data_IF_678235127623
#
_entry.id   IF_678235127623
#
_cell.length_a   1.000
_cell.length_b   1.000
_cell.length_c   1.000
_cell.angle_alpha   90.00
_cell.angle_beta   90.00
_cell.angle_gamma   90.00
#
_symmetry.space_group_name_H-M   'P 1'
#
loop_
_entity.id
_entity.type
_entity.pdbx_description
1 polymer ?
#
# COMPACT_ATOMS: atom_id res chain seq x y z
N UNK A 1 -43.32 -20.76 52.52
CA UNK A 1 -41.43 -20.50 52.35
C UNK A 1 -41.95 -18.87 52.32
N UNK A 2 -40.70 -18.54 52.75
CA UNK A 2 -40.31 -16.57 52.95
C UNK A 2 -39.84 -16.09 51.88
N UNK A 3 -39.92 -15.04 51.28
CA UNK A 3 -38.83 -14.19 49.76
C UNK A 3 -37.45 -14.80 49.95
N UNK A 4 -36.85 -14.68 51.42
CA UNK A 4 -35.35 -14.76 51.66
C UNK A 4 -35.13 -16.72 51.19
N UNK A 5 -35.85 -17.45 51.86
CA UNK A 5 -35.70 -18.85 51.35
C UNK A 5 -35.99 -18.93 49.71
N UNK A 6 -36.90 -18.52 48.83
CA UNK A 6 -37.42 -18.69 47.71
C UNK A 6 -35.52 -18.41 46.77
N UNK A 7 -35.45 -16.74 47.32
CA UNK A 7 -34.11 -16.38 46.72
C UNK A 7 -33.08 -17.19 47.19
N UNK A 8 -33.19 -17.54 48.21
CA UNK A 8 -31.93 -18.61 48.34
C UNK A 8 -31.61 -20.00 47.94
N UNK A 9 -32.90 -20.50 47.06
CA UNK A 9 -33.23 -21.80 46.50
C UNK A 9 -32.49 -21.44 44.92
N UNK A 10 -33.08 -20.13 44.57
CA UNK A 10 -33.04 -19.59 42.95
C UNK A 10 -31.53 -19.63 42.69
N UNK A 11 -30.97 -19.01 43.99
CA UNK A 11 -29.62 -18.58 43.60
C UNK A 11 -28.66 -19.91 43.67
N UNK A 12 -28.33 -21.57 44.31
CA UNK A 12 -28.39 -22.35 43.51
C UNK A 12 -28.19 -23.22 42.37
N UNK A 13 -29.96 -23.32 42.26
CA UNK A 13 -30.04 -23.75 40.53
C UNK A 13 -28.95 -22.54 39.51
N UNK A 14 -29.37 -21.22 40.16
CA UNK A 14 -28.94 -20.26 38.84
C UNK A 14 -27.67 -20.15 38.99
N UNK A 15 -26.33 -20.88 39.69
CA UNK A 15 -25.19 -20.58 39.73
C UNK A 15 -24.60 -21.28 38.53
N UNK A 16 -24.98 -21.92 37.61
CA UNK A 16 -24.61 -22.57 36.51
C UNK A 16 -23.97 -21.80 35.54
N UNK A 17 -25.07 -20.36 35.75
CA UNK A 17 -25.05 -19.07 35.00
C UNK A 17 -23.24 -18.64 34.64
N UNK A 18 -22.81 -18.09 33.59
CA UNK A 18 -21.93 -17.32 33.90
C UNK A 18 -22.27 -15.62 34.43
N UNK A 19 -21.02 -14.94 35.24
CA UNK A 19 -21.75 -14.46 36.32
C UNK A 19 -22.44 -13.05 36.20
N UNK A 20 -22.27 -12.36 34.61
CA UNK A 20 -23.05 -11.52 34.49
C UNK A 20 -24.38 -11.98 34.21
N UNK A 21 -24.65 -13.12 33.58
CA UNK A 21 -26.59 -13.54 33.37
C UNK A 21 -27.13 -14.02 35.03
N UNK A 22 -26.36 -14.31 35.54
CA UNK A 22 -26.29 -15.08 36.99
C UNK A 22 -26.74 -13.26 38.22
N UNK A 23 -26.23 -12.14 37.93
CA UNK A 23 -26.32 -11.01 38.14
C UNK A 23 -27.69 -10.76 38.17
N UNK A 24 -27.78 -10.36 36.90
CA UNK A 24 -29.13 -9.79 36.63
C UNK A 24 -30.40 -10.27 36.29
N UNK A 25 -30.35 -12.12 36.44
CA UNK A 25 -31.30 -12.67 36.47
C UNK A 25 -31.70 -12.52 38.02
N UNK A 26 -30.99 -12.57 39.14
CA UNK A 26 -30.64 -12.51 40.45
C UNK A 26 -31.53 -11.35 40.89
N UNK A 27 -30.76 -10.09 40.03
CA UNK A 27 -31.51 -8.80 40.38
C UNK A 27 -33.38 -8.59 40.12
N UNK A 28 -33.29 -8.94 38.76
CA UNK A 28 -34.49 -9.15 37.95
C UNK A 28 -35.82 -9.55 38.89
N UNK A 29 -35.23 -10.81 39.50
CA UNK A 29 -36.47 -11.58 40.77
C UNK A 29 -36.42 -10.73 42.37
N UNK A 30 -35.08 -10.23 42.49
CA UNK A 30 -35.14 -9.14 43.41
C UNK A 30 -35.84 -8.32 43.49
N UNK A 31 -35.90 -7.21 42.41
CA UNK A 31 -36.73 -6.22 41.89
C UNK A 31 -38.03 -6.35 42.09
N UNK A 32 -38.43 -7.77 41.39
CA UNK A 32 -39.98 -8.02 41.09
C UNK A 32 -40.20 -8.28 42.72
N UNK A 33 -39.49 -9.06 43.54
CA UNK A 33 -40.24 -9.36 45.18
C UNK A 33 -39.97 -8.12 45.56
N UNK A 34 -39.43 -7.19 45.32
CA UNK A 34 -39.86 -6.05 46.63
C UNK A 34 -40.43 -4.89 45.92
N UNK A 35 -40.82 -4.99 44.53
CA UNK A 35 -42.05 -4.31 44.01
C UNK A 35 -43.77 -4.83 44.61
N UNK A 36 -43.86 -6.16 44.69
CA UNK A 36 -44.88 -6.49 45.06
C UNK A 36 -45.28 -6.28 47.15
N UNK A 37 -43.87 -6.37 47.71
CA UNK A 37 -43.73 -6.14 49.20
C UNK A 37 -44.41 -7.18 49.98
N UNK A 38 -44.07 -7.02 51.26
CA UNK A 38 -45.04 -8.05 52.47
C UNK A 38 -46.03 -8.38 52.08
N UNK A 39 -46.74 -7.96 51.67
CA UNK A 39 -48.58 -8.41 51.43
C UNK A 39 -48.29 -9.13 50.31
N UNK A 40 -47.66 -8.80 49.23
CA UNK A 40 -47.54 -9.93 47.91
C UNK A 40 -46.89 -10.84 47.44
N UNK A 41 -45.95 -11.07 48.73
CA UNK A 41 -45.45 -12.25 48.60
C UNK A 41 -45.67 -13.93 48.01
N UNK A 42 -46.59 -13.83 48.86
CA UNK A 42 -47.53 -15.29 48.54
C UNK A 42 -47.95 -15.45 47.20
N UNK A 43 -48.70 -14.15 46.72
CA UNK A 43 -48.95 -14.21 45.50
C UNK A 43 -47.69 -14.47 43.95
N UNK A 44 -47.08 -13.61 44.34
CA UNK A 44 -45.68 -13.34 43.62
C UNK A 44 -44.99 -14.98 43.71
N UNK A 45 -44.74 -15.99 44.37
CA UNK A 45 -44.33 -17.17 44.36
C UNK A 45 -45.84 -18.37 44.02
N UNK A 46 -46.54 -17.80 43.58
CA UNK A 46 -47.60 -18.48 43.27
C UNK A 46 -47.61 -18.59 41.49
N UNK A 47 -47.60 -16.99 41.18
CA UNK A 47 -46.99 -16.57 39.75
C UNK A 47 -45.86 -17.33 38.97
N UNK A 48 -44.61 -17.20 39.98
CA UNK A 48 -43.43 -17.78 39.53
C UNK A 48 -43.29 -19.32 39.42
N UNK A 49 -44.12 -20.02 40.34
CA UNK A 49 -43.74 -21.11 40.69
C UNK A 49 -42.84 -21.88 41.36
N UNK A 50 -42.25 -22.90 41.08
CA UNK A 50 -41.30 -23.18 42.15
C UNK A 50 -39.99 -22.77 41.75
N UNK A 51 -39.08 -22.54 42.84
CA UNK A 51 -37.69 -21.52 42.34
C UNK A 51 -37.18 -22.45 41.51
N UNK A 52 -37.48 -24.17 41.27
CA UNK A 52 -36.38 -24.69 40.32
C UNK A 52 -37.24 -24.51 39.07
N UNK A 53 -38.37 -23.99 38.96
CA UNK A 53 -39.20 -24.00 37.28
C UNK A 53 -38.72 -22.87 37.16
N UNK A 54 -38.85 -21.37 37.79
CA UNK A 54 -38.17 -20.16 37.44
C UNK A 54 -36.44 -20.34 36.67
N UNK A 55 -35.88 -21.00 37.87
CA UNK A 55 -34.08 -21.19 37.41
C UNK A 55 -34.58 -21.63 36.05
N UNK A 56 -35.55 -22.68 35.73
CA UNK A 56 -34.86 -23.36 34.38
C UNK A 56 -35.46 -22.79 33.62
N UNK A 57 -36.49 -22.14 33.34
CA UNK A 57 -36.98 -20.77 32.50
C UNK A 57 -36.25 -20.30 32.20
N UNK A 58 -35.64 -19.26 32.75
CA UNK A 58 -34.39 -19.12 32.46
C UNK A 58 -32.83 -19.31 31.68
N UNK A 59 -32.68 -20.81 32.59
CA UNK A 59 -31.74 -20.93 31.80
C UNK A 59 -32.11 -21.62 30.39
N UNK A 60 -32.72 -21.82 30.38
CA UNK A 60 -33.70 -22.36 28.57
C UNK A 60 -33.82 -21.15 27.92
N UNK A 61 -34.05 -20.07 28.34
CA UNK A 61 -34.46 -18.76 27.54
C UNK A 61 -32.73 -18.45 27.10
N UNK A 62 -31.91 -17.73 28.02
CA UNK A 62 -30.41 -17.90 27.82
C UNK A 62 -30.09 -18.92 26.84
N UNK A 63 -30.47 -20.06 27.08
CA UNK A 63 -29.61 -21.03 26.06
C UNK A 63 -30.12 -20.72 24.57
N UNK A 64 -31.57 -20.35 24.44
CA UNK A 64 -31.77 -20.77 22.96
C UNK A 64 -31.31 -19.09 22.53
N UNK A 65 -31.16 -17.94 23.46
CA UNK A 65 -30.92 -17.47 22.48
C UNK A 65 -29.25 -17.13 22.63
N UNK A 66 -28.37 -17.54 23.07
CA UNK A 66 -27.47 -17.88 22.50
C UNK A 66 -27.12 -18.97 21.33
N UNK A 67 -27.88 -19.97 21.01
CA UNK A 67 -28.21 -20.67 20.14
C UNK A 67 -28.56 -20.25 18.95
N UNK A 68 -29.39 -19.16 19.07
CA UNK A 68 -29.68 -18.23 17.54
C UNK A 68 -28.93 -17.29 17.53
N UNK A 69 -28.07 -16.54 18.18
CA UNK A 69 -27.38 -15.54 18.36
C UNK A 69 -26.00 -15.82 17.91
N UNK A 70 -25.31 -17.25 17.98
CA UNK A 70 -24.05 -17.45 17.88
C UNK A 70 -23.77 -18.02 16.19
N UNK A 71 -24.65 -17.31 15.23
CA UNK A 71 -24.47 -17.56 14.19
C UNK A 71 -22.83 -16.67 13.81
N UNK A 72 -21.67 -16.62 13.93
CA UNK A 72 -20.70 -15.87 14.17
C UNK A 72 -20.64 -14.73 12.80
N UNK A 73 -20.98 -13.68 12.76
CA UNK A 73 -20.77 -12.56 11.79
C UNK A 73 -19.64 -12.52 11.63
N UNK A 74 -18.71 -12.02 12.40
CA UNK A 74 -17.41 -12.51 12.26
C UNK A 74 -17.35 -13.51 10.50
N UNK A 75 -17.98 -14.63 10.64
CA UNK A 75 -17.85 -15.96 9.64
C UNK A 75 -18.16 -15.53 8.58
N UNK A 76 -19.23 -14.87 8.61
CA UNK A 76 -20.14 -14.18 7.31
C UNK A 76 -19.74 -13.20 6.78
N UNK A 77 -19.13 -12.05 7.33
CA UNK A 77 -18.31 -10.96 6.88
C UNK A 77 -17.17 -11.31 6.32
N UNK A 78 -16.14 -12.78 7.09
CA UNK A 78 -14.74 -13.06 6.47
C UNK A 78 -14.73 -13.88 5.10
N UNK A 79 -16.50 -14.49 5.10
CA UNK A 79 -16.63 -15.46 3.96
C UNK A 79 -17.06 -14.24 2.54
N UNK A 80 -17.98 -12.96 3.15
CA UNK A 80 -17.97 -11.83 2.02
C UNK A 80 -16.86 -11.30 1.32
N UNK A 81 -16.13 -11.04 2.61
CA UNK A 81 -14.41 -10.76 2.03
C UNK A 81 -14.15 -11.64 0.84
N UNK A 82 -13.87 -12.77 1.20
CA UNK A 82 -13.11 -13.60 0.87
C UNK A 82 -13.94 -14.00 -0.67
N UNK A 83 -15.05 -13.60 -0.78
CA UNK A 83 -15.80 -14.12 -2.17
C UNK A 83 -15.59 -12.90 -2.29
N UNK A 84 -15.58 -11.94 -2.73
CA UNK A 84 -15.26 -10.18 -2.55
C UNK A 84 -13.97 -9.89 -3.79
N UNK A 85 -12.96 -10.52 -2.92
CA UNK A 85 -11.58 -10.88 -3.32
C UNK A 85 -11.55 -11.76 -4.53
N UNK A 86 -11.87 -13.09 -4.63
CA UNK A 86 -11.80 -13.78 -4.96
C UNK A 86 -12.57 -13.40 -7.05
N UNK A 87 -13.36 -12.33 -6.63
CA UNK A 87 -14.20 -11.83 -7.73
C UNK A 87 -13.12 -10.80 -8.28
N UNK A 88 -12.57 -9.92 -7.42
CA UNK A 88 -11.57 -8.82 -7.85
C UNK A 88 -10.35 -9.02 -7.71
N UNK A 89 -9.94 -10.25 -7.48
CA UNK A 89 -8.80 -10.75 -8.29
C UNK A 89 -7.85 -10.74 -9.38
N UNK A 90 -9.40 -11.75 -10.41
CA UNK A 90 -9.13 -11.59 -11.82
C UNK A 90 -8.55 -10.36 -12.27
N UNK A 91 -9.07 -9.25 -12.09
CA UNK A 91 -8.91 -8.05 -12.67
C UNK A 91 -7.74 -6.60 -11.66
N UNK A 92 -7.68 -6.99 -10.16
CA UNK A 92 -7.13 -6.37 -9.64
C UNK A 92 -5.17 -7.31 -9.83
N UNK A 93 -5.09 -8.65 -10.05
CA UNK A 93 -3.45 -8.83 -10.41
C UNK A 93 -3.36 -8.25 -11.67
N UNK A 94 -3.77 -8.49 -12.63
CA UNK A 94 -3.57 -7.77 -14.34
C UNK A 94 -3.50 -6.31 -14.15
N UNK A 95 -4.39 -5.56 -13.14
CA UNK A 95 -4.26 -4.19 -12.93
C UNK A 95 -2.75 -3.82 -12.00
N UNK A 96 -2.54 -4.53 -11.21
CA UNK A 96 -1.21 -4.12 -10.21
C UNK A 96 0.51 -4.75 -11.44
N UNK A 97 -0.14 -5.50 -12.29
CA UNK A 97 1.00 -5.99 -12.90
C UNK A 97 0.83 -4.66 -14.38
N UNK A 98 -0.32 -4.41 -14.64
CA UNK A 98 -0.10 -3.24 -15.69
C UNK A 98 -0.05 -2.11 -15.22
N UNK A 99 0.30 -1.71 -13.96
CA UNK A 99 0.51 0.01 -13.78
C UNK A 99 1.84 -0.62 -13.08
N UNK A 100 2.30 -1.46 -12.28
CA UNK A 100 4.23 -1.96 -12.10
C UNK A 100 4.48 -1.81 -13.20
N UNK A 101 4.77 -2.68 -14.39
CA UNK A 101 5.20 -2.82 -15.67
C UNK A 101 4.78 -1.74 -16.65
N UNK A 102 3.98 -0.37 -16.72
CA UNK A 102 4.11 0.47 -16.93
C UNK A 102 5.02 1.94 -16.20
N UNK A 103 5.33 1.74 -14.90
CA UNK A 103 5.92 2.47 -14.16
C UNK A 103 7.59 2.23 -14.18
N UNK A 104 7.78 0.94 -14.80
CA UNK A 104 8.96 0.05 -15.47
C UNK A 104 9.49 0.70 -16.71
N UNK A 105 8.06 0.42 -17.66
CA UNK A 105 8.78 1.09 -18.92
C UNK A 105 8.70 2.48 -18.99
N UNK A 106 8.10 3.15 -18.52
CA UNK A 106 8.32 4.66 -18.44
C UNK A 106 9.77 4.75 -18.05
N UNK A 107 10.31 4.37 -17.04
CA UNK A 107 11.43 4.74 -16.64
C UNK A 107 12.60 3.70 -17.46
N UNK A 108 12.12 3.07 -17.99
CA UNK A 108 13.32 2.19 -19.11
C UNK A 108 13.32 3.29 -20.33
N UNK A 109 12.02 3.67 -20.89
CA UNK A 109 11.65 4.86 -22.36
C UNK A 109 12.38 5.87 -22.19
N UNK A 110 12.48 6.51 -20.66
CA UNK A 110 12.94 8.08 -20.51
C UNK A 110 14.84 7.30 -20.52
N UNK A 111 15.31 6.36 -19.99
CA UNK A 111 16.47 5.90 -20.46
C UNK A 111 17.25 5.97 -21.53
N UNK A 112 16.41 5.36 -22.40
CA UNK A 112 15.93 5.22 -23.55
C UNK A 112 16.42 6.42 -24.74
N UNK A 113 15.49 7.34 -24.16
CA UNK A 113 15.43 8.21 -24.95
C UNK A 113 16.54 8.87 -24.31
N UNK A 114 17.19 9.26 -23.17
CA UNK A 114 18.16 9.99 -22.44
C UNK A 114 19.40 9.28 -23.09
N UNK A 115 19.77 8.41 -23.48
CA UNK A 115 20.64 7.76 -24.03
C UNK A 115 20.52 7.56 -25.81
N UNK A 116 19.52 7.63 -26.09
CA UNK A 116 19.50 8.28 -27.69
C UNK A 116 20.51 9.79 -28.00
N UNK A 117 19.71 10.55 -26.80
CA UNK A 117 20.61 11.87 -26.90
C UNK A 117 21.70 11.75 -27.05
N UNK A 118 22.46 11.07 -25.50
CA UNK A 118 23.87 11.44 -25.65
C UNK A 118 24.40 10.61 -26.98
N UNK A 119 23.78 9.58 -27.62
CA UNK A 119 24.01 8.72 -28.94
C UNK A 119 24.10 10.16 -29.85
N UNK A 120 23.67 10.53 -29.81
CA UNK A 120 23.14 11.32 -31.82
C UNK A 120 24.13 12.82 -31.44
N UNK A 121 23.93 13.40 -29.89
CA UNK A 121 25.21 14.38 -29.79
C UNK A 121 26.37 13.79 -30.05
N UNK A 122 26.50 12.80 -29.87
CA UNK A 122 28.21 12.20 -29.43
C UNK A 122 28.55 11.83 -31.00
N UNK A 123 27.83 11.23 -31.62
CA UNK A 123 27.61 11.09 -33.67
C UNK A 123 28.08 12.43 -33.82
N UNK A 124 26.86 13.41 -33.46
CA UNK A 124 27.39 14.55 -34.49
C UNK A 124 28.32 15.39 -34.11
N UNK A 125 29.23 15.03 -33.25
CA UNK A 125 30.29 15.97 -32.73
C UNK A 125 31.42 14.95 -33.81
N UNK A 126 31.29 13.62 -33.56
CA UNK A 126 32.17 12.70 -34.27
C UNK A 126 32.35 13.30 -35.73
N UNK A 127 30.95 13.48 -36.44
CA UNK A 127 30.87 14.03 -38.17
C UNK A 127 31.21 15.32 -38.07
N UNK A 128 31.13 16.16 -37.18
CA UNK A 128 32.31 17.22 -36.95
C UNK A 128 33.48 17.49 -37.18
N UNK A 129 33.85 16.83 -36.26
CA UNK A 129 35.36 16.58 -36.06
C UNK A 129 35.73 15.48 -37.53
N UNK A 130 35.56 15.01 -38.41
CA UNK A 130 35.63 14.56 -39.67
C UNK A 130 35.02 15.58 -40.45
N UNK A 131 34.58 16.06 -40.45
CA UNK A 131 34.28 17.40 -41.52
C UNK A 131 35.38 18.10 -41.67
N UNK A 132 35.68 18.47 -40.52
CA UNK A 132 36.89 19.52 -40.00
C UNK A 132 37.97 19.13 -40.23
N UNK A 133 38.83 17.40 -40.32
CA UNK A 133 39.43 17.45 -40.68
C UNK A 133 39.68 17.09 -42.24
N UNK A 134 38.40 17.22 -42.99
CA UNK A 134 38.73 17.10 -44.32
C UNK A 134 38.71 17.92 -45.33
N UNK A 135 38.05 19.19 -44.78
CA UNK A 135 38.05 20.62 -44.86
C UNK A 135 39.95 21.21 -44.60
N UNK A 136 40.56 20.64 -43.43
CA UNK A 136 41.81 20.89 -43.18
C UNK A 136 42.78 20.43 -44.36
N UNK A 137 42.09 19.06 -44.56
CA UNK A 137 43.27 18.35 -45.83
C UNK A 137 42.64 19.10 -47.10
N UNK A 138 41.73 19.66 -47.86
CA UNK A 138 41.36 20.54 -48.73
C UNK A 138 41.66 22.17 -48.94
N UNK A 139 42.12 22.27 -47.36
CA UNK A 139 42.71 23.60 -47.24
C UNK A 139 43.75 23.90 -47.64
N UNK A 140 44.73 22.57 -47.86
CA UNK A 140 46.51 22.12 -47.61
C UNK A 140 46.48 21.61 -49.22
N UNK A 141 45.57 21.86 -50.07
CA UNK A 141 45.80 21.43 -51.52
C UNK A 141 45.41 22.66 -52.10
N UNK A 142 44.51 23.68 -51.88
CA UNK A 142 44.19 24.76 -51.92
C UNK A 142 45.56 25.88 -52.05
N UNK A 143 45.91 25.61 -50.82
CA UNK A 143 47.10 26.26 -50.53
C UNK A 143 48.16 26.30 -51.44
N UNK A 144 48.53 25.38 -51.99
CA UNK A 144 49.57 24.63 -53.19
C UNK A 144 48.68 25.39 -54.38
N UNK A 145 47.83 25.56 -54.58
CA UNK A 145 47.13 25.51 -56.11
C UNK A 145 46.50 27.05 -56.44
N UNK A 146 46.26 27.78 -55.50
CA UNK A 146 45.42 29.04 -56.00
C UNK A 146 45.70 30.16 -55.23
N UNK A 147 45.35 30.80 -53.76
CA UNK A 147 45.31 31.94 -53.14
C UNK A 147 45.47 31.43 -51.61
N UNK A 148 46.14 32.19 -51.00
CA UNK A 148 46.59 32.37 -49.21
C UNK A 148 45.46 32.66 -48.97
N UNK A 149 44.56 33.23 -49.10
CA UNK A 149 43.06 34.10 -48.62
C UNK A 149 42.34 32.77 -48.22
N UNK A 150 41.78 32.05 -49.86
CA UNK A 150 41.44 30.83 -49.02
C UNK A 150 41.99 29.81 -48.64
N UNK A 151 42.88 29.38 -48.34
CA UNK A 151 43.91 28.59 -47.23
C UNK A 151 43.55 28.97 -45.96
N UNK A 152 43.47 30.46 -45.60
CA UNK A 152 43.51 31.05 -44.43
C UNK A 152 41.84 30.85 -43.46
N UNK A 153 41.00 30.86 -44.91
CA UNK A 153 39.68 30.73 -44.69
C UNK A 153 38.86 29.09 -43.97
N UNK A 154 39.41 28.26 -44.98
CA UNK A 154 39.28 26.72 -45.00
C UNK A 154 39.90 26.09 -43.45
N UNK A 155 41.08 26.67 -43.13
CA UNK A 155 41.97 26.35 -42.41
C UNK A 155 40.80 26.61 -40.71
N UNK A 156 40.48 28.12 -40.85
CA UNK A 156 39.63 28.61 -40.12
C UNK A 156 38.36 27.72 -39.71
N UNK A 157 37.21 27.66 -41.03
CA UNK A 157 36.72 26.75 -40.81
C UNK A 157 36.99 25.04 -39.89
N UNK A 158 37.83 24.72 -40.58
CA UNK A 158 38.03 23.50 -40.42
C UNK A 158 38.68 23.06 -38.41
N UNK A 159 39.19 24.17 -38.23
CA UNK A 159 39.34 24.73 -36.73
C UNK A 159 38.25 24.51 -36.24
N UNK A 160 37.22 25.83 -36.46
CA UNK A 160 36.20 25.77 -35.75
C UNK A 160 35.67 24.70 -35.87
N UNK A 161 35.06 23.79 -36.73
CA UNK A 161 33.96 22.79 -36.80
C UNK A 161 35.24 21.56 -35.92
N UNK A 162 36.25 21.69 -35.96
CA UNK A 162 37.07 20.72 -34.86
C UNK A 162 36.82 21.12 -33.52
N UNK A 163 36.61 21.99 -33.13
CA UNK A 163 37.11 23.18 -32.10
C UNK A 163 35.09 22.55 -31.27
N UNK A 164 34.26 23.26 -31.76
CA UNK A 164 33.02 23.12 -31.77
C UNK A 164 32.57 21.37 -31.42
N UNK A 165 33.10 20.25 -32.19
CA UNK A 165 33.27 18.79 -32.26
C UNK A 165 33.69 18.86 -30.65
N UNK A 166 34.98 19.22 -30.36
CA UNK A 166 35.03 18.94 -28.81
C UNK A 166 34.37 19.32 -27.77
N UNK A 167 33.80 20.69 -27.93
CA UNK A 167 33.28 20.91 -27.34
C UNK A 167 31.46 20.90 -26.92
N UNK A 168 31.30 20.38 -28.02
CA UNK A 168 30.16 19.23 -27.83
C UNK A 168 30.21 17.73 -26.95
N UNK A 169 31.46 17.28 -27.24
CA UNK A 169 32.04 16.70 -27.11
C UNK A 169 32.09 16.16 -24.77
N UNK A 170 33.07 17.60 -24.94
CA UNK A 170 33.02 17.64 -23.48
C UNK A 170 31.48 17.72 -22.63
N UNK A 171 31.22 18.39 -23.43
CA UNK A 171 29.45 18.48 -23.00
C UNK A 171 28.64 17.54 -22.56
N UNK A 172 28.62 16.24 -23.14
CA UNK A 172 28.52 15.22 -23.19
C UNK A 172 28.69 14.42 -22.19
N UNK A 173 30.03 14.65 -22.18
CA UNK A 173 30.63 14.22 -20.67
C UNK A 173 30.62 14.48 -19.57
N UNK A 174 30.37 16.28 -19.51
CA UNK A 174 29.96 16.37 -18.08
C UNK A 174 28.32 16.09 -17.88
N UNK A 175 27.38 15.89 -18.97
CA UNK A 175 25.84 15.26 -18.59
C UNK A 175 26.25 14.10 -18.55
N UNK A 176 26.91 12.97 -18.25
CA UNK A 176 27.34 11.95 -18.40
C UNK A 176 27.58 11.18 -16.72
N UNK A 177 28.47 12.51 -16.53
CA UNK A 177 28.86 12.26 -15.19
C UNK A 177 27.65 13.09 -14.33
N UNK A 178 27.26 14.12 -14.70
CA UNK A 178 26.10 14.74 -13.87
C UNK A 178 25.33 13.31 -13.36
N UNK A 179 24.41 13.06 -14.42
CA UNK A 179 23.77 11.97 -14.47
C UNK A 179 24.11 10.49 -13.67
N UNK A 180 25.56 10.33 -13.95
CA UNK A 180 25.82 8.92 -12.81
C UNK A 180 25.72 9.91 -11.13
N UNK A 181 25.91 11.05 -11.11
CA UNK A 181 25.98 11.49 -9.65
C UNK A 181 24.39 11.79 -9.19
N UNK A 182 23.47 11.95 -9.88
CA UNK A 182 22.04 12.04 -9.70
C UNK A 182 21.50 10.32 -9.26
N UNK A 183 22.31 9.52 -10.04
CA UNK A 183 21.74 8.26 -10.62
C UNK A 183 22.08 7.63 -9.09
N UNK A 184 23.03 7.70 -8.84
CA UNK A 184 23.65 7.30 -7.40
C UNK A 184 23.34 7.88 -6.04
N UNK A 185 22.93 9.22 -6.36
CA UNK A 185 21.95 9.26 -4.83
C UNK A 185 20.83 8.74 -4.83
N UNK A 186 20.36 8.62 -6.02
CA UNK A 186 18.38 8.03 -5.89
C UNK A 186 18.33 6.73 -5.42
N UNK A 187 19.72 5.95 -6.03
CA UNK A 187 20.03 4.45 -5.55
C UNK A 187 20.18 4.74 -4.11
N UNK A 188 21.18 5.65 -3.49
CA UNK A 188 21.88 5.56 -1.98
C UNK A 188 20.59 6.10 -1.16
N UNK A 189 19.68 7.16 -1.58
CA UNK A 189 18.28 7.36 -0.97
C UNK A 189 17.07 6.47 -1.09
N UNK A 190 17.57 5.42 -1.64
CA UNK A 190 16.47 4.46 -1.50
C UNK A 190 16.98 3.12 -0.57
N UNK A 191 18.23 3.02 -0.95
CA UNK A 191 19.15 2.39 -0.25
C UNK A 191 18.75 2.27 1.49
N UNK A 192 19.06 3.63 1.63
CA UNK A 192 18.75 4.12 2.93
C UNK A 192 17.25 4.24 3.55
N UNK A 193 16.40 4.18 2.97
CA UNK A 193 15.02 4.11 2.88
C UNK A 193 14.57 2.87 3.42
N UNK A 194 15.32 1.95 2.80
CA UNK A 194 14.57 0.38 3.05
C UNK A 194 15.67 0.33 4.59
N UNK A 195 16.66 1.15 4.74
CA UNK A 195 17.26 0.41 6.11
C UNK A 195 16.80 0.98 7.27
N UNK A 196 15.57 2.31 6.97
CA UNK A 196 14.84 2.72 7.83
C UNK A 196 13.84 2.36 8.45
N UNK A 197 13.22 1.14 7.30
CA UNK A 197 11.89 0.37 7.51
C UNK A 197 11.87 -0.95 7.79
N UNK A 198 13.20 -1.27 8.11
CA UNK A 198 13.82 -3.09 8.55
C UNK A 198 14.27 -2.84 9.94
#
# INVERSE_FOLDING_TARGET
MTRDDYLAELKKYLKKLPAKDYEEAMDYFTEYFDEVGPEGEGAAMKELGTPKEAAHDVLHNLLEEKVNSDEPEQQKQSFLIALLALFAAPVAIPMAIGIAGGFIGLILGILAIAASICFTIGALSFTAFLIGASLIWESFTVLLATSSSAFALGLGLGLFAIGAGLLAFLADFYIIKGSKWTLLKVIQWISQRRRKNA
#
